data_IF_144404273317
#
_entry.id   IF_144404273317
#
_cell.length_a   1.000
_cell.length_b   1.000
_cell.length_c   1.000
_cell.angle_alpha   90.00
_cell.angle_beta   90.00
_cell.angle_gamma   90.00
#
_symmetry.space_group_name_H-M   'P 1'
#
loop_
_entity.id
_entity.type
_entity.pdbx_description
1 polymer ?
#
# COMPACT_ATOMS: atom_id res chain seq x y z
N UNK A 1 -5.59 -5.67 13.28
CA UNK A 1 -6.89 -4.83 13.69
C UNK A 1 -7.63 -4.87 12.68
N UNK A 2 -8.95 -5.38 12.52
CA UNK A 2 -9.57 -5.68 11.45
C UNK A 2 -11.02 -5.97 11.92
N UNK A 3 -12.33 -5.32 11.35
CA UNK A 3 -13.63 -5.83 12.00
C UNK A 3 -13.80 -7.25 11.44
N UNK A 4 -14.30 -8.28 12.74
CA UNK A 4 -14.59 -9.93 12.21
C UNK A 4 -14.76 -10.57 13.10
N UNK A 5 -16.37 -11.11 13.08
CA UNK A 5 -17.00 -12.59 14.12
C UNK A 5 -16.96 -11.39 16.15
N UNK A 6 -16.95 -10.20 15.89
CA UNK A 6 -17.65 -9.49 16.95
C UNK A 6 -15.94 -9.32 17.86
N UNK A 7 -15.35 -9.17 16.82
CA UNK A 7 -14.32 -8.61 17.53
C UNK A 7 -13.60 -7.71 16.45
N UNK A 8 -12.33 -6.64 16.94
CA UNK A 8 -11.66 -5.34 15.88
C UNK A 8 -10.11 -5.60 16.26
N UNK A 9 -9.71 -6.36 17.20
CA UNK A 9 -8.28 -6.71 17.45
C UNK A 9 -7.99 -7.20 17.96
N UNK A 10 -6.78 -8.56 17.73
CA UNK A 10 -6.48 -9.51 18.71
C UNK A 10 -4.71 -9.21 18.43
N UNK A 11 -4.35 -9.57 19.98
CA UNK A 11 -2.92 -9.83 20.63
C UNK A 11 -2.87 -11.19 20.45
N UNK A 12 -1.24 -11.34 19.54
CA UNK A 12 -0.96 -12.65 19.67
C UNK A 12 0.34 -12.71 20.06
N UNK A 13 0.70 -13.28 20.89
CA UNK A 13 2.09 -14.25 21.53
C UNK A 13 2.71 -15.03 20.57
N UNK A 14 3.73 -15.38 19.32
CA UNK A 14 3.91 -16.43 18.43
C UNK A 14 5.05 -16.87 19.19
N UNK A 15 5.58 -18.27 19.55
CA UNK A 15 6.40 -18.77 19.73
C UNK A 15 6.81 -19.79 18.92
N UNK A 16 7.51 -20.36 18.04
CA UNK A 16 7.95 -21.87 17.39
C UNK A 16 6.38 -22.21 16.57
N UNK A 17 5.67 -21.34 16.07
CA UNK A 17 4.11 -21.72 15.36
C UNK A 17 2.72 -21.59 16.44
N UNK A 18 3.19 -21.60 17.84
CA UNK A 18 2.13 -21.71 18.68
C UNK A 18 1.56 -19.73 18.75
N UNK A 19 0.24 -19.96 18.50
CA UNK A 19 -0.62 -18.63 19.06
C UNK A 19 -1.06 -18.82 20.24
N UNK A 20 -0.79 -17.85 21.30
CA UNK A 20 -1.35 -17.58 22.47
C UNK A 20 -1.88 -16.21 22.39
N UNK A 21 -3.43 -16.09 22.53
CA UNK A 21 -3.98 -14.77 22.38
C UNK A 21 -3.79 -14.36 24.17
N UNK A 22 -3.21 -12.59 23.51
CA UNK A 22 -3.38 -11.88 24.81
C UNK A 22 -4.23 -11.05 25.33
N UNK A 23 -4.60 -10.55 24.17
CA UNK A 23 -5.78 -9.38 23.76
C UNK A 23 -6.74 -9.79 22.95
N UNK A 24 -8.12 -8.92 23.25
CA UNK A 24 -9.24 -9.50 22.44
C UNK A 24 -9.92 -7.95 22.63
N UNK A 25 -10.40 -7.09 21.27
CA UNK A 25 -11.16 -6.08 21.84
C UNK A 25 -11.99 -6.21 20.87
N UNK A 26 -13.45 -5.89 21.22
CA UNK A 26 -14.72 -6.03 20.59
C UNK A 26 -14.92 -5.22 19.38
N UNK A 27 -15.58 -5.31 18.30
CA UNK A 27 -15.82 -4.65 17.35
C UNK A 27 -16.16 -3.61 17.55
N UNK A 28 -17.27 -3.38 18.66
CA UNK A 28 -17.69 -2.24 19.21
C UNK A 28 -16.54 -1.15 19.75
N UNK A 29 -15.61 -1.00 20.30
CA UNK A 29 -14.49 -0.29 20.13
C UNK A 29 -13.14 -0.41 19.20
N UNK A 30 -13.69 -0.27 17.72
CA UNK A 30 -12.94 -0.54 16.56
C UNK A 30 -12.16 0.89 16.21
N UNK A 31 -11.01 0.96 16.42
CA UNK A 31 -10.77 2.37 15.72
C UNK A 31 -10.79 2.58 14.44
N UNK A 32 -10.23 1.41 13.65
CA UNK A 32 -10.87 1.06 12.11
C UNK A 32 -12.48 1.96 11.79
N UNK A 33 -13.18 1.42 12.46
CA UNK A 33 -14.60 2.14 12.16
C UNK A 33 -14.53 3.63 12.11
N UNK A 34 -14.14 4.23 13.15
CA UNK A 34 -14.26 5.59 13.77
C UNK A 34 -13.32 6.23 12.23
N UNK A 35 -12.43 5.78 11.87
CA UNK A 35 -11.57 5.67 10.78
C UNK A 35 -12.74 5.99 9.68
N UNK A 36 -13.47 4.88 9.35
CA UNK A 36 -14.39 4.51 8.48
C UNK A 36 -15.57 5.65 8.90
N UNK A 37 -15.99 5.88 10.07
CA UNK A 37 -16.93 7.62 9.96
C UNK A 37 -16.50 8.42 9.72
N UNK A 38 -15.33 8.96 10.02
CA UNK A 38 -14.73 9.86 9.41
C UNK A 38 -14.27 10.24 7.58
N UNK A 39 -14.16 9.56 7.40
CA UNK A 39 -14.27 8.46 5.60
C UNK A 39 -15.80 9.18 5.08
N UNK A 40 -16.83 8.72 5.57
CA UNK A 40 -18.03 9.06 5.24
C UNK A 40 -18.23 10.29 5.74
N UNK A 41 -18.01 11.05 6.42
CA UNK A 41 -18.62 12.75 7.01
C UNK A 41 -17.14 13.40 6.00
N UNK A 42 -16.49 12.95 5.56
CA UNK A 42 -15.50 14.20 4.25
C UNK A 42 -16.19 13.22 3.05
N UNK A 43 -17.32 12.35 3.08
CA UNK A 43 -17.81 12.46 1.53
C UNK A 43 -17.30 11.58 0.74
N UNK A 44 -16.25 10.67 1.26
CA UNK A 44 -15.81 9.15 0.87
C UNK A 44 -17.00 7.97 0.80
N UNK A 45 -16.23 6.83 0.19
CA UNK A 45 -16.96 5.93 0.43
C UNK A 45 -16.19 4.82 1.68
N UNK A 46 -17.09 4.45 2.81
CA UNK A 46 -16.15 3.97 3.80
C UNK A 46 -15.62 2.37 2.91
N UNK A 47 -15.06 1.72 3.94
CA UNK A 47 -14.69 0.76 3.45
C UNK A 47 -13.80 0.52 2.09
N UNK A 48 -13.42 1.30 1.30
CA UNK A 48 -12.84 1.28 -0.20
C UNK A 48 -12.14 2.69 0.34
N UNK A 49 -12.82 4.15 0.69
CA UNK A 49 -11.35 5.02 0.35
C UNK A 49 -10.59 5.65 1.30
N UNK A 50 -11.00 4.88 2.41
CA UNK A 50 -9.92 5.38 3.77
C UNK A 50 -8.62 5.71 3.16
N UNK A 51 -7.45 5.19 2.21
CA UNK A 51 -6.49 5.98 1.84
C UNK A 51 -6.70 6.91 1.49
N UNK A 52 -7.81 8.04 0.56
CA UNK A 52 -7.84 9.10 0.94
C UNK A 52 -7.81 9.98 1.77
N UNK A 53 -8.42 9.35 3.06
CA UNK A 53 -8.15 10.04 4.44
C UNK A 53 -6.66 10.25 4.85
N UNK A 54 -5.91 8.90 4.58
CA UNK A 54 -4.40 9.20 5.26
C UNK A 54 -3.89 10.57 3.82
N UNK A 55 -4.08 10.28 2.52
CA UNK A 55 -3.41 11.55 1.79
C UNK A 55 -3.95 12.94 2.43
N UNK A 56 -5.31 12.97 2.06
CA UNK A 56 -5.76 14.33 2.95
C UNK A 56 -5.57 15.04 4.55
N UNK A 57 -5.04 13.98 4.97
CA UNK A 57 -4.68 14.55 6.20
C UNK A 57 -3.37 15.28 6.45
N UNK A 58 -2.48 14.85 5.68
CA UNK A 58 -1.40 15.75 5.54
C UNK A 58 -1.30 17.31 4.86
N UNK A 59 -2.57 17.76 4.70
CA UNK A 59 -3.05 18.64 4.29
C UNK A 59 -3.84 19.24 5.44
N UNK A 60 -4.23 19.44 6.10
CA UNK A 60 -4.94 19.76 7.65
C UNK A 60 -4.17 19.91 8.66
N UNK A 61 -4.68 20.54 9.63
CA UNK A 61 -3.94 20.49 10.87
C UNK A 61 -5.12 19.98 12.00
N UNK A 62 -4.69 19.40 12.88
CA UNK A 62 -5.67 18.73 14.13
C UNK A 62 -6.66 18.83 15.11
N UNK A 63 -7.36 20.11 14.00
CA UNK A 63 -8.04 20.76 15.34
C UNK A 63 -8.96 20.68 15.67
N UNK A 64 -9.57 18.71 15.47
CA UNK A 64 -10.68 18.46 16.38
C UNK A 64 -10.07 16.71 16.74
N UNK A 65 -8.84 17.06 17.08
CA UNK A 65 -8.31 15.86 17.84
C UNK A 65 -8.95 15.27 19.29
N UNK A 66 -9.23 16.49 20.22
CA UNK A 66 -9.93 16.49 21.03
C UNK A 66 -11.26 16.13 21.65
N UNK A 67 -12.14 16.21 20.42
CA UNK A 67 -13.09 15.85 19.78
C UNK A 67 -13.60 14.46 19.68
N UNK A 68 -12.64 14.18 19.12
CA UNK A 68 -12.23 12.64 18.78
C UNK A 68 -12.21 11.69 19.53
N UNK A 69 -11.02 12.48 20.56
CA UNK A 69 -10.68 11.40 21.77
C UNK A 69 -11.30 11.25 22.99
N UNK A 70 -12.96 12.05 23.04
CA UNK A 70 -13.90 11.93 23.76
C UNK A 70 -14.48 10.64 23.22
N UNK A 71 -14.36 10.04 21.80
CA UNK A 71 -15.15 9.32 21.30
C UNK A 71 -14.67 8.01 21.17
N UNK A 72 -13.35 7.88 20.97
CA UNK A 72 -12.34 6.62 20.93
C UNK A 72 -11.48 6.76 21.17
N UNK A 73 -10.48 5.93 22.60
CA UNK A 73 -9.68 6.48 23.37
C UNK A 73 -8.85 4.79 23.67
N UNK A 74 -7.62 4.94 24.65
CA UNK A 74 -6.97 4.22 24.77
C UNK A 74 -6.58 4.02 26.27
N UNK A 75 -6.38 2.81 26.69
CA UNK A 75 -6.13 2.50 28.24
C UNK A 75 -5.59 1.27 28.57
N UNK A 76 -4.35 0.99 29.47
CA UNK A 76 -4.12 -0.10 29.88
C UNK A 76 -3.97 -1.34 28.57
N UNK A 77 -3.04 -1.17 27.47
CA UNK A 77 -3.63 -2.13 26.39
C UNK A 77 -4.51 -2.35 25.71
N UNK A 78 -5.74 -1.86 25.79
CA UNK A 78 -6.84 -2.21 25.36
C UNK A 78 -7.00 -0.24 24.75
N UNK A 79 -8.12 -0.67 23.40
CA UNK A 79 -9.04 0.54 23.02
C UNK A 79 -10.82 0.50 23.27
N UNK A 80 -10.51 1.42 23.66
CA UNK A 80 -12.47 2.04 24.44
C UNK A 80 -13.16 2.77 23.54
N UNK A 81 -14.78 2.27 23.14
CA UNK A 81 -15.59 3.40 22.34
C UNK A 81 -16.17 4.35 23.82
N UNK A 82 -15.48 5.37 24.36
CA UNK A 82 -15.71 5.82 25.13
C UNK A 82 -17.39 6.76 24.43
N UNK A 83 -17.52 6.99 23.77
CA UNK A 83 -18.50 7.73 22.85
C UNK A 83 -19.74 6.95 23.27
N UNK A 84 -19.64 5.31 23.06
CA UNK A 84 -20.73 4.85 23.51
C UNK A 84 -21.98 4.65 22.54
N UNK A 85 -21.16 4.83 20.92
CA UNK A 85 -21.65 4.80 20.24
C UNK A 85 -21.46 3.97 18.63
N UNK A 86 -22.48 3.74 17.96
CA UNK A 86 -21.92 3.07 16.79
C UNK A 86 -22.36 2.71 15.31
N UNK A 87 -22.18 2.47 14.60
CA UNK A 87 -22.81 3.19 13.28
C UNK A 87 -23.19 4.27 12.86
N UNK A 88 -24.47 4.71 12.84
CA UNK A 88 -25.29 5.64 12.01
C UNK A 88 -25.35 6.45 13.37
N UNK A 89 -25.62 5.89 14.93
CA UNK A 89 -25.67 6.49 16.20
C UNK A 89 -24.47 7.45 16.37
N UNK A 90 -22.78 6.75 15.95
CA UNK A 90 -21.49 7.33 15.78
C UNK A 90 -21.35 8.64 14.92
N UNK A 91 -22.23 8.27 13.39
CA UNK A 91 -21.91 9.27 12.84
C UNK A 91 -23.08 10.58 13.25
N UNK A 92 -24.36 10.45 13.73
CA UNK A 92 -24.46 11.36 14.25
C UNK A 92 -24.45 12.28 15.33
N UNK A 93 -23.66 11.38 16.65
CA UNK A 93 -23.20 12.01 17.50
C UNK A 93 -21.58 12.81 17.13
N UNK A 94 -21.18 12.12 15.90
CA UNK A 94 -19.74 13.18 15.67
C UNK A 94 -20.20 14.44 14.78
N UNK A 95 -21.34 14.29 13.61
CA UNK A 95 -21.64 15.22 13.07
C UNK A 95 -22.74 16.61 14.31
N UNK A 96 -23.26 16.29 15.92
CA UNK A 96 -23.42 16.94 16.57
C UNK A 96 -22.28 17.42 17.66
N UNK A 97 -20.97 17.48 17.48
CA UNK A 97 -19.95 17.93 18.19
C UNK A 97 -19.10 18.29 17.28
N UNK A 98 -18.71 18.31 16.08
CA UNK A 98 -18.76 19.27 15.09
C UNK A 98 -18.86 20.37 14.90
N UNK A 99 -18.65 20.98 14.18
CA UNK A 99 -18.84 22.83 13.95
C UNK A 99 -19.92 22.51 12.39
N UNK A 100 -20.70 23.12 12.35
CA UNK A 100 -21.57 23.32 11.30
C UNK A 100 -21.38 23.23 10.22
N UNK A 101 -20.09 23.82 9.37
CA UNK A 101 -19.56 23.85 8.64
C UNK A 101 -17.29 23.76 9.39
N UNK A 102 -17.06 21.87 9.01
CA UNK A 102 -15.87 21.56 9.71
C UNK A 102 -15.04 21.76 8.08
N UNK A 103 -13.78 21.66 8.41
CA UNK A 103 -12.71 21.67 7.70
C UNK A 103 -12.93 20.14 7.01
N UNK A 104 -12.52 19.26 6.08
CA UNK A 104 -12.42 17.98 5.33
C UNK A 104 -10.74 17.78 5.74
N UNK A 105 -10.57 18.33 5.28
CA UNK A 105 -8.64 18.35 5.36
C UNK A 105 -8.64 18.11 7.57
N UNK A 106 -8.53 18.98 7.95
CA UNK A 106 -8.55 19.09 9.52
C UNK A 106 -9.16 18.12 10.26
N UNK A 107 -10.57 17.54 9.70
CA UNK A 107 -11.19 16.21 10.45
C UNK A 107 -9.93 14.90 9.90
N UNK A 108 -9.71 14.94 8.69
CA UNK A 108 -8.92 13.99 7.95
C UNK A 108 -7.43 13.71 8.53
N UNK A 109 -6.98 14.89 9.09
CA UNK A 109 -5.45 14.74 9.99
C UNK A 109 -5.79 14.68 11.21
N UNK A 110 -6.79 15.40 11.91
CA UNK A 110 -7.46 14.70 13.43
C UNK A 110 -7.64 13.36 13.64
N UNK A 111 -8.23 12.60 12.38
CA UNK A 111 -8.75 11.22 12.98
C UNK A 111 -7.50 10.22 12.61
N UNK A 112 -6.23 10.66 11.73
CA UNK A 112 -5.01 9.90 11.36
C UNK A 112 -4.21 10.34 12.67
N UNK A 113 -3.70 11.53 13.15
CA UNK A 113 -3.30 11.92 14.50
C UNK A 113 -4.24 10.81 15.61
N UNK A 114 -4.82 10.98 15.89
CA UNK A 114 -6.08 10.24 16.88
C UNK A 114 -5.54 8.18 16.48
N UNK A 115 -5.81 7.75 15.28
CA UNK A 115 -5.42 6.29 14.94
C UNK A 115 -3.78 6.11 15.35
N UNK A 116 -2.98 7.46 14.91
CA UNK A 116 -1.28 6.91 15.20
C UNK A 116 -1.28 7.15 16.49
N UNK A 117 -1.85 7.68 17.26
CA UNK A 117 -1.59 8.08 18.72
C UNK A 117 -2.03 6.60 19.58
N UNK A 118 -3.77 6.07 19.32
CA UNK A 118 -3.82 4.86 19.93
C UNK A 118 -3.05 3.85 19.71
N UNK A 119 -3.07 3.31 18.07
CA UNK A 119 -2.14 2.31 18.14
C UNK A 119 -0.80 2.20 18.57
N UNK A 120 -0.43 3.49 18.29
CA UNK A 120 1.24 3.14 18.49
C UNK A 120 1.21 2.69 20.47
N UNK A 121 0.33 3.84 20.91
CA UNK A 121 0.16 3.05 22.46
C UNK A 121 -0.23 1.75 22.85
N UNK A 122 -1.16 1.61 22.13
CA UNK A 122 -1.62 -0.34 22.29
C UNK A 122 -0.77 -1.03 21.76
N UNK A 123 0.21 -0.72 20.08
CA UNK A 123 1.35 -1.35 20.50
C UNK A 123 2.46 -1.61 20.96
N UNK A 124 2.94 -0.40 21.63
CA UNK A 124 4.33 -0.10 22.60
C UNK A 124 3.62 -0.46 23.85
N UNK A 125 2.37 -0.67 24.61
CA UNK A 125 1.90 -1.67 25.64
C UNK A 125 2.65 -2.95 25.36
N UNK A 126 1.75 -3.79 24.73
CA UNK A 126 2.09 -4.92 24.09
C UNK A 126 3.78 -5.66 23.88
N UNK A 127 4.48 -4.56 23.51
CA UNK A 127 5.93 -4.76 23.12
C UNK A 127 6.36 -4.79 24.65
N UNK A 128 6.15 -3.65 25.23
CA UNK A 128 6.65 -3.77 26.68
C UNK A 128 5.75 -5.04 27.76
N UNK A 129 4.89 -5.74 27.40
CA UNK A 129 4.66 -6.16 28.21
C UNK A 129 5.23 -8.14 28.03
N UNK A 130 5.60 -7.79 26.68
CA UNK A 130 5.69 -9.35 26.14
C UNK A 130 7.20 -9.39 26.05
N UNK A 131 7.79 -8.06 25.51
CA UNK A 131 9.27 -8.08 25.58
C UNK A 131 9.89 -8.48 24.23
N UNK A 132 8.43 -8.63 23.45
CA UNK A 132 8.98 -9.18 22.18
C UNK A 132 9.31 -7.72 21.28
N UNK A 133 9.98 -7.67 20.91
CA UNK A 133 10.58 -6.37 19.81
C UNK A 133 10.61 -6.14 18.14
N UNK A 134 9.77 -7.31 17.75
CA UNK A 134 9.65 -7.79 16.33
C UNK A 134 8.19 -8.40 16.00
N UNK A 135 7.14 -7.46 15.41
CA UNK A 135 6.01 -7.29 15.22
C UNK A 135 5.46 -7.77 13.87
N UNK A 136 4.72 -8.63 13.58
CA UNK A 136 3.82 -8.91 12.43
C UNK A 136 2.53 -8.27 12.50
N UNK A 137 2.05 -7.64 11.32
CA UNK A 137 0.53 -6.93 11.68
C UNK A 137 -0.21 -7.23 9.88
N UNK A 138 -1.40 -7.28 10.41
CA UNK A 138 -2.59 -7.63 9.33
C UNK A 138 -3.32 -7.08 10.09
N UNK A 139 -4.82 -6.75 8.93
CA UNK A 139 -6.01 -6.64 9.25
C UNK A 139 -5.78 -5.02 8.57
N UNK A 140 -7.17 -4.67 8.23
CA UNK A 140 -7.54 -3.61 6.84
C UNK A 140 -6.70 -2.17 7.94
N UNK A 141 -6.64 -2.12 8.95
CA UNK A 141 -6.19 -0.85 9.38
C UNK A 141 -4.47 -0.45 9.19
N UNK A 142 -3.79 -1.69 8.92
CA UNK A 142 -2.14 -1.62 8.67
C UNK A 142 -1.78 -1.21 7.13
N UNK A 143 -3.36 -1.40 6.54
CA UNK A 143 -3.99 -0.57 4.99
C UNK A 143 -3.00 0.79 4.96
N UNK A 144 -2.96 1.51 6.27
CA UNK A 144 -2.62 2.59 6.42
C UNK A 144 -1.04 2.44 6.34
N UNK A 145 0.08 3.09 5.51
CA UNK A 145 1.08 2.85 5.45
C UNK A 145 2.31 4.24 6.17
N UNK A 146 1.65 5.33 7.15
CA UNK A 146 2.06 6.35 7.28
C UNK A 146 1.89 5.51 8.87
N UNK A 147 0.86 4.45 9.56
CA UNK A 147 0.34 4.29 10.57
C UNK A 147 1.70 3.21 10.85
N UNK A 148 1.83 2.51 9.77
CA UNK A 148 3.10 1.47 10.06
C UNK A 148 4.42 2.33 9.83
N UNK A 149 4.88 3.26 9.41
CA UNK A 149 6.15 4.01 9.67
C UNK A 149 5.90 4.48 11.05
N UNK A 150 5.16 5.22 11.70
CA UNK A 150 5.10 5.55 13.27
C UNK A 150 5.45 4.13 13.96
N UNK A 151 4.76 3.21 13.65
CA UNK A 151 4.72 1.45 14.34
C UNK A 151 6.12 0.99 14.41
N UNK A 152 6.85 1.46 12.94
CA UNK A 152 8.68 1.10 12.44
C UNK A 152 9.27 2.34 13.52
N UNK A 153 8.91 2.87 13.74
CA UNK A 153 9.56 4.31 14.87
C UNK A 153 9.52 4.22 16.38
N UNK A 154 8.85 3.45 16.32
CA UNK A 154 8.70 3.29 18.04
C UNK A 154 9.90 2.63 18.79
N UNK A 155 10.34 2.70 20.10
CA UNK A 155 11.91 2.75 20.32
C UNK A 155 12.28 1.48 21.06
N UNK A 156 10.81 0.44 21.37
CA UNK A 156 10.78 -0.61 21.64
C UNK A 156 10.85 -1.72 20.59
N UNK A 157 10.26 -0.85 19.13
CA UNK A 157 10.31 -2.30 17.60
C UNK A 157 11.22 -1.92 17.22
N UNK A 158 11.81 -3.22 17.02
CA UNK A 158 13.11 -3.71 16.28
C UNK A 158 12.82 -4.09 14.95
N UNK A 159 12.23 -4.99 14.57
CA UNK A 159 11.59 -4.79 13.08
C UNK A 159 9.55 -5.09 12.96
N UNK A 160 9.43 -4.65 11.73
CA UNK A 160 8.26 -4.70 11.43
C UNK A 160 7.85 -5.23 9.98
N UNK A 161 6.83 -6.65 10.45
CA UNK A 161 6.07 -7.21 9.21
C UNK A 161 5.21 -7.09 8.95
N UNK A 162 4.57 -6.63 7.60
CA UNK A 162 3.19 -6.26 7.39
C UNK A 162 2.30 -6.93 6.10
N UNK A 163 1.63 -7.87 6.46
CA UNK A 163 1.33 -9.03 5.15
C UNK A 163 0.75 -8.01 3.97
N UNK A 164 1.30 -8.34 2.86
CA UNK A 164 1.14 -7.64 1.42
C UNK A 164 -0.24 -7.34 1.19
N UNK A 165 -1.37 -8.62 1.59
CA UNK A 165 -2.54 -8.41 1.48
C UNK A 165 -3.03 -8.07 2.76
N UNK A 166 -2.82 -6.87 3.36
CA UNK A 166 -2.99 -7.17 5.20
C UNK A 166 -4.82 -7.15 5.48
N UNK A 167 -5.66 -6.77 4.43
CA UNK A 167 -7.10 -6.76 4.85
C UNK A 167 -7.42 -8.36 4.37
N UNK A 168 -9.15 -8.39 4.47
CA UNK A 168 -9.72 -9.41 4.27
C UNK A 168 -9.30 -10.63 2.82
N UNK A 169 -9.06 -9.77 2.10
CA UNK A 169 -8.41 -10.16 0.70
C UNK A 169 -7.26 -11.80 1.18
N UNK A 170 -6.40 -11.63 2.69
CA UNK A 170 -5.38 -12.10 2.80
C UNK A 170 -6.03 -13.50 3.85
N UNK A 171 -7.37 -13.08 4.11
CA UNK A 171 -8.06 -14.45 5.13
C UNK A 171 -7.61 -15.84 4.37
N UNK A 172 -7.81 -16.24 3.35
CA UNK A 172 -7.88 -17.10 2.74
C UNK A 172 -6.09 -17.65 2.83
N UNK A 173 -5.50 -17.48 2.77
CA UNK A 173 -4.05 -17.36 3.06
C UNK A 173 -3.65 -17.61 4.34
N UNK A 174 -4.14 -16.92 5.16
CA UNK A 174 -3.98 -16.79 6.76
C UNK A 174 -4.82 -17.78 7.35
N UNK A 175 -5.72 -18.60 6.60
CA UNK A 175 -6.35 -19.58 6.89
C UNK A 175 -5.64 -20.62 7.03
N UNK A 176 -5.26 -21.06 5.35
CA UNK A 176 -4.71 -21.94 4.89
C UNK A 176 -3.28 -22.42 5.68
N UNK A 177 -2.13 -21.09 6.31
CA UNK A 177 -1.27 -21.11 6.79
C UNK A 177 -1.66 -21.65 8.46
N UNK A 178 -2.86 -21.24 9.14
CA UNK A 178 -3.19 -21.84 10.10
C UNK A 178 -3.39 -23.47 10.42
N UNK A 179 -4.08 -23.56 9.43
CA UNK A 179 -4.36 -25.30 9.45
C UNK A 179 -3.23 -26.41 9.04
N UNK A 180 -2.58 -25.59 8.04
CA UNK A 180 -0.80 -25.89 7.99
C UNK A 180 0.21 -26.10 9.27
N UNK A 181 -0.41 -24.76 9.89
CA UNK A 181 0.92 -25.47 11.33
C UNK A 181 -0.03 -26.12 12.17
N UNK A 182 -1.14 -26.34 12.36
CA UNK A 182 -1.82 -26.70 13.29
C UNK A 182 -1.41 -28.33 12.95
N UNK A 183 -1.62 -28.81 11.67
CA UNK A 183 -1.23 -30.54 11.23
C UNK A 183 0.20 -30.24 11.58
N UNK A 184 1.50 -29.22 11.91
CA UNK A 184 2.58 -29.77 11.61
C UNK A 184 2.70 -29.78 13.14
N UNK A 185 1.92 -29.36 14.24
CA UNK A 185 2.27 -28.96 15.32
C UNK A 185 1.89 -30.55 16.66
N UNK A 186 0.65 -30.94 15.44
CA UNK A 186 -0.16 -32.49 15.75
C UNK A 186 0.87 -33.50 15.45
N UNK A 187 1.22 -33.17 14.62
CA UNK A 187 2.75 -34.18 14.38
C UNK A 187 4.01 -34.08 15.00
N UNK A 188 3.71 -33.53 15.95
CA UNK A 188 5.31 -33.06 16.77
C UNK A 188 6.35 -32.56 15.53
N UNK A 189 6.24 -31.69 14.99
CA UNK A 189 7.54 -31.11 13.86
C UNK A 189 6.74 -29.26 13.91
N UNK A 190 7.39 -28.46 13.73
CA UNK A 190 7.38 -26.81 13.98
C UNK A 190 6.81 -26.46 13.06
N UNK A 191 6.30 -25.47 12.20
CA UNK A 191 6.48 -24.47 11.56
C UNK A 191 7.81 -24.29 10.90
N UNK A 192 8.38 -24.16 9.71
CA UNK A 192 9.76 -24.17 9.04
C UNK A 192 9.20 -22.28 8.64
N UNK A 193 10.01 -21.58 9.40
CA UNK A 193 10.03 -19.94 9.49
C UNK A 193 10.76 -19.75 7.82
N UNK A 194 9.66 -18.92 7.08
CA UNK A 194 9.65 -19.00 5.80
C UNK A 194 9.42 -17.45 5.58
N UNK A 195 10.35 -16.62 4.85
CA UNK A 195 9.84 -15.12 4.68
C UNK A 195 9.75 -15.01 3.55
N UNK A 196 8.65 -14.39 3.04
CA UNK A 196 8.07 -14.22 1.86
C UNK A 196 8.43 -13.60 0.84
N UNK A 197 9.38 -14.30 0.05
CA UNK A 197 10.38 -13.48 -0.85
C UNK A 197 9.72 -12.45 -2.07
N UNK A 198 8.40 -12.57 -2.29
CA UNK A 198 7.89 -11.78 -3.40
C UNK A 198 5.65 -12.14 -3.34
N UNK A 199 5.33 -11.82 -4.11
CA UNK A 199 4.15 -11.90 -4.18
C UNK A 199 3.82 -12.08 -5.44
N UNK A 200 4.60 -12.62 -6.12
CA UNK A 200 4.10 -12.85 -8.23
C UNK A 200 3.21 -14.37 -7.84
N UNK A 201 2.04 -14.28 -6.94
CA UNK A 201 1.84 -15.88 -7.10
C UNK A 201 -0.13 -15.98 -7.94
N UNK A 202 -0.36 -14.68 -8.87
CA UNK A 202 -1.32 -14.79 -9.74
C UNK A 202 -1.24 -15.37 -11.14
N UNK A 203 -1.68 -14.72 -12.00
CA UNK A 203 -2.12 -15.61 -13.39
C UNK A 203 -0.86 -15.22 -14.00
N UNK A 204 -0.59 -15.52 -14.99
CA UNK A 204 0.44 -14.91 -16.28
C UNK A 204 0.26 -15.79 -17.49
N UNK A 205 0.22 -15.10 -18.41
CA UNK A 205 0.10 -15.29 -19.86
C UNK A 205 1.56 -15.31 -20.79
N UNK A 206 1.20 -16.19 -21.52
CA UNK A 206 2.66 -16.82 -22.56
C UNK A 206 2.48 -15.31 -23.81
N UNK A 207 3.79 -15.29 -24.40
CA UNK A 207 3.99 -14.55 -25.59
C UNK A 207 2.78 -14.84 -26.53
N UNK A 208 2.36 -16.12 -26.56
CA UNK A 208 1.21 -16.79 -27.81
C UNK A 208 -0.19 -15.93 -27.06
N UNK A 209 -0.06 -16.75 -25.90
CA UNK A 209 -1.94 -16.03 -25.34
C UNK A 209 -1.68 -14.22 -25.74
N UNK A 210 -1.07 -13.77 -25.42
CA UNK A 210 -0.99 -12.31 -25.55
C UNK A 210 -1.44 -12.01 -26.92
N UNK A 211 -0.56 -12.14 -27.75
CA UNK A 211 -0.16 -12.23 -29.44
C UNK A 211 -1.80 -12.34 -30.05
N UNK A 212 -2.60 -13.86 -29.39
CA UNK A 212 -3.70 -13.84 -29.46
C UNK A 212 -4.89 -12.97 -29.04
N UNK A 213 -4.94 -12.07 -28.23
CA UNK A 213 -5.66 -11.48 -27.87
C UNK A 213 -5.19 -10.23 -28.40
N UNK A 214 -4.09 -9.95 -29.22
CA UNK A 214 -4.13 -8.66 -29.72
C UNK A 214 -4.40 -8.67 -31.06
N UNK A 215 -4.49 -9.73 -31.71
CA UNK A 215 -4.75 -10.14 -32.94
C UNK A 215 -6.31 -10.19 -32.43
N UNK A 216 -6.46 -10.70 -32.08
CA UNK A 216 -8.34 -10.05 -31.60
C UNK A 216 -8.57 -9.02 -31.65
N UNK A 217 -7.69 -7.94 -31.00
CA UNK A 217 -8.10 -6.69 -30.50
C UNK A 217 -8.00 -5.74 -32.23
N UNK A 218 -7.36 -6.64 -32.99
CA UNK A 218 -6.66 -5.61 -34.10
C UNK A 218 -5.72 -5.35 -34.42
N UNK A 219 -4.87 -5.29 -33.52
CA UNK A 219 -3.34 -4.68 -32.67
C UNK A 219 -2.49 -4.57 -33.57
N UNK A 220 -1.59 -3.73 -34.18
CA UNK A 220 -0.41 -4.07 -34.86
C UNK A 220 0.63 -4.12 -33.09
N UNK A 221 1.09 -5.11 -33.49
CA UNK A 221 2.53 -5.44 -32.44
C UNK A 221 3.35 -5.45 -32.96
N UNK A 222 4.97 -4.80 -32.13
CA UNK A 222 6.25 -5.23 -32.31
C UNK A 222 6.80 -6.29 -31.20
N UNK A 223 7.39 -7.34 -32.09
CA UNK A 223 8.08 -8.29 -30.60
C UNK A 223 9.23 -7.80 -30.86
N UNK A 224 9.65 -8.29 -29.39
CA UNK A 224 11.14 -7.58 -29.16
C UNK A 224 11.54 -8.79 -27.61
N UNK A 225 12.83 -8.85 -27.92
CA UNK A 225 13.81 -9.41 -27.07
C UNK A 225 14.39 -9.11 -25.82
N UNK A 226 14.57 -7.49 -25.97
CA UNK A 226 15.27 -6.16 -25.52
C UNK A 226 13.94 -5.33 -24.80
N UNK A 227 12.64 -5.65 -24.45
CA UNK A 227 11.78 -4.72 -23.72
C UNK A 227 12.08 -3.74 -22.67
N UNK A 228 12.73 -4.76 -22.15
CA UNK A 228 13.15 -3.33 -20.47
C UNK A 228 14.14 -2.08 -21.58
N UNK A 229 14.89 -2.50 -22.36
CA UNK A 229 15.33 -1.14 -22.87
C UNK A 229 14.04 0.06 -23.32
N UNK A 230 13.49 -0.72 -24.30
CA UNK A 230 12.44 -0.17 -24.78
C UNK A 230 11.75 0.72 -23.58
N UNK A 231 10.87 0.18 -22.72
CA UNK A 231 10.02 0.69 -21.55
C UNK A 231 11.09 1.71 -20.94
N UNK A 232 12.45 1.62 -20.74
CA UNK A 232 13.02 2.69 -20.13
C UNK A 232 12.82 3.79 -20.45
N UNK A 233 13.30 3.77 -21.94
CA UNK A 233 13.27 4.50 -23.03
C UNK A 233 12.17 5.04 -23.05
N UNK A 234 11.29 4.85 -22.94
CA UNK A 234 9.82 4.93 -23.02
C UNK A 234 9.43 6.05 -22.00
N UNK A 235 9.71 5.94 -20.68
CA UNK A 235 9.64 6.38 -19.59
C UNK A 235 10.79 7.88 -19.35
N UNK A 236 11.82 7.61 -19.83
CA UNK A 236 12.70 8.60 -20.00
C UNK A 236 11.91 9.55 -21.55
N UNK A 237 11.41 9.09 -22.37
CA UNK A 237 10.81 10.14 -23.59
C UNK A 237 9.43 10.15 -22.41
N UNK A 238 9.15 10.48 -21.21
CA UNK A 238 7.52 10.75 -20.85
C UNK A 238 6.74 10.63 -21.48
N UNK A 239 6.72 9.12 -21.70
CA UNK A 239 5.35 8.45 -22.24
C UNK A 239 5.03 7.73 -20.87
N UNK A 240 4.02 7.58 -20.70
CA UNK A 240 3.08 7.14 -20.09
C UNK A 240 3.35 5.08 -20.06
N UNK A 241 3.62 4.34 -19.66
CA UNK A 241 3.64 3.05 -20.44
C UNK A 241 2.99 2.09 -19.32
N UNK A 242 2.10 1.46 -20.09
CA UNK A 242 1.72 0.32 -19.55
C UNK A 242 2.22 -0.89 -19.44
N UNK A 243 2.36 -1.40 -18.06
CA UNK A 243 3.75 -2.80 -17.96
C UNK A 243 2.67 -3.84 -17.84
N UNK A 244 2.56 -4.93 -18.27
CA UNK A 244 2.35 -5.94 -18.03
C UNK A 244 2.88 -7.24 -18.16
N UNK A 245 3.62 -7.83 -17.32
CA UNK A 245 4.91 -8.82 -17.27
C UNK A 245 4.80 -9.86 -16.55
N UNK A 246 4.85 -11.19 -16.79
CA UNK A 246 4.91 -11.94 -15.88
C UNK A 246 3.60 -12.54 -14.56
N UNK A 247 3.91 -13.15 -13.58
CA UNK A 247 2.57 -13.53 -12.73
C UNK A 247 1.98 -12.28 -12.06
N UNK A 248 1.06 -12.07 -11.60
CA UNK A 248 0.40 -10.95 -11.30
C UNK A 248 0.70 -11.01 -9.79
N UNK A 249 0.38 -10.06 -9.25
CA UNK A 249 0.85 -9.01 -7.50
C UNK A 249 -0.32 -9.73 -6.98
N UNK A 250 -0.05 -10.21 -5.93
CA UNK A 250 -0.89 -10.50 -4.61
C UNK A 250 -1.29 -9.79 -3.74
N UNK A 251 -2.13 -9.41 -3.78
CA UNK A 251 -2.65 -7.75 -2.98
C UNK A 251 -3.03 -6.68 -2.98
N UNK A 252 -2.79 -5.63 -2.97
CA UNK A 252 -3.52 -4.37 -3.07
C UNK A 252 -2.48 -3.61 -4.13
N UNK A 253 -1.40 -3.56 -4.12
CA UNK A 253 -0.50 -3.30 -4.59
C UNK A 253 -0.22 -3.22 -6.12
N UNK A 254 -0.15 -2.89 -7.17
CA UNK A 254 0.78 -3.17 -8.38
C UNK A 254 2.41 -2.80 -7.95
N UNK A 255 3.60 -3.72 -8.32
CA UNK A 255 4.84 -3.61 -7.92
C UNK A 255 5.42 -4.40 -8.51
N UNK A 256 5.09 -3.99 -10.25
CA UNK A 256 6.03 -3.91 -10.94
C UNK A 256 5.59 -5.14 -11.95
N UNK A 257 4.50 -5.60 -11.87
CA UNK A 257 4.09 -7.24 -13.32
C UNK A 257 2.76 -6.50 -13.59
N UNK A 258 1.75 -5.66 -13.28
CA UNK A 258 0.65 -4.96 -13.14
C UNK A 258 0.52 -3.54 -13.31
N UNK A 259 1.91 -2.53 -13.92
CA UNK A 259 1.90 -1.48 -13.75
C UNK A 259 1.86 -0.49 -14.63
N UNK A 260 1.75 0.71 -14.11
CA UNK A 260 1.71 2.05 -15.00
C UNK A 260 3.18 2.92 -14.63
N UNK A 261 3.55 3.14 -15.38
CA UNK A 261 5.21 3.63 -15.19
C UNK A 261 5.35 5.25 -15.69
N UNK A 262 6.00 5.78 -15.36
CA UNK A 262 6.06 6.93 -15.60
C UNK A 262 7.07 8.13 -15.34
N UNK A 263 7.73 8.76 -16.33
CA UNK A 263 9.10 9.76 -15.57
C UNK A 263 8.63 10.33 -14.39
N UNK A 264 9.46 10.51 -13.05
CA UNK A 264 9.34 11.19 -11.75
C UNK A 264 9.73 12.88 -12.10
N UNK A 265 9.86 13.15 -13.09
CA UNK A 265 10.73 14.79 -13.12
C UNK A 265 9.63 16.12 -13.25
N UNK A 266 8.40 15.80 -13.83
CA UNK A 266 7.53 16.76 -13.84
C UNK A 266 6.57 17.09 -13.12
N UNK A 267 6.63 17.77 -11.77
CA UNK A 267 6.11 18.39 -11.37
C UNK A 267 4.48 17.80 -10.78
N UNK A 268 3.98 18.20 -12.04
CA UNK A 268 2.38 17.87 -12.82
C UNK A 268 1.47 17.12 -12.70
N UNK A 269 2.64 15.74 -12.46
CA UNK A 269 2.02 14.21 -13.12
C UNK A 269 1.01 14.29 -12.26
N UNK A 270 0.84 13.87 -10.85
CA UNK A 270 -0.22 13.60 -10.27
C UNK A 270 -1.59 14.27 -10.81
N UNK A 271 -1.54 15.61 -11.11
CA UNK A 271 -2.79 16.08 -11.79
C UNK A 271 -3.11 15.75 -12.83
N UNK A 272 -2.41 15.79 -14.03
CA UNK A 272 -2.76 15.36 -15.35
C UNK A 272 -2.81 13.30 -15.05
N UNK A 273 -2.07 12.94 -15.16
CA UNK A 273 -2.61 11.55 -15.12
C UNK A 273 -3.44 11.08 -13.98
N UNK A 274 -3.62 11.39 -12.96
CA UNK A 274 -4.80 11.45 -12.02
C UNK A 274 -5.79 12.07 -13.04
N UNK A 275 -6.29 12.80 -13.68
CA UNK A 275 -7.34 13.35 -14.43
C UNK A 275 -7.25 12.83 -15.70
N UNK A 276 -6.04 12.25 -16.14
CA UNK A 276 -6.00 10.98 -17.54
C UNK A 276 -6.61 9.47 -17.08
N UNK A 277 -6.36 9.18 -15.97
CA UNK A 277 -6.49 7.65 -15.07
C UNK A 277 -8.24 7.95 -14.91
N UNK A 278 -8.84 9.29 -14.73
CA UNK A 278 -10.34 9.51 -13.95
C UNK A 278 -9.87 9.35 -12.32
N UNK A 279 -8.98 9.56 -11.92
CA UNK A 279 -8.70 8.80 -10.44
C UNK A 279 -8.71 10.35 -9.38
N UNK A 280 -9.48 10.23 -8.62
CA UNK A 280 -9.64 11.22 -7.15
C UNK A 280 -8.59 11.06 -5.83
N UNK A 281 -7.41 10.75 -6.24
CA UNK A 281 -6.39 10.59 -5.30
C UNK A 281 -5.62 11.59 -5.02
N UNK A 282 -5.52 11.73 -3.43
CA UNK A 282 -4.59 13.09 -3.14
C UNK A 282 -3.39 12.49 -2.47
N UNK A 283 -2.95 11.24 -2.54
CA UNK A 283 -1.58 10.78 -2.23
C UNK A 283 -0.36 10.87 -3.96
N UNK A 284 0.21 11.40 -3.76
CA UNK A 284 1.59 11.18 -5.11
C UNK A 284 1.65 10.07 -5.18
N UNK A 285 1.68 9.69 -6.90
CA UNK A 285 2.35 8.44 -7.04
C UNK A 285 3.75 7.78 -6.34
N UNK A 286 3.41 6.60 -6.20
CA UNK A 286 4.27 5.65 -5.37
C UNK A 286 5.71 5.98 -6.27
N UNK A 287 6.92 5.84 -5.57
CA UNK A 287 8.20 5.37 -6.29
C UNK A 287 8.66 4.14 -6.80
N UNK A 288 8.86 3.46 -7.59
CA UNK A 288 9.80 2.46 -7.74
C UNK A 288 11.26 2.65 -7.78
N UNK A 289 12.21 2.52 -7.01
CA UNK A 289 13.87 2.52 -6.84
C UNK A 289 14.68 1.42 -6.62
N UNK A 290 15.53 1.21 -7.26
CA UNK A 290 16.64 0.21 -6.65
C UNK A 290 17.13 0.31 -5.47
N UNK A 291 17.31 -1.10 -5.10
CA UNK A 291 17.78 -1.33 -3.96
C UNK A 291 19.09 -0.53 -3.51
N UNK A 292 19.60 -0.62 -4.06
CA UNK A 292 21.13 0.15 -3.99
C UNK A 292 20.90 1.37 -4.04
N UNK A 293 20.07 2.03 -4.09
CA UNK A 293 20.05 3.75 -4.12
C UNK A 293 19.16 4.02 -3.09
N UNK A 294 17.93 3.58 -2.40
CA UNK A 294 17.35 3.38 -1.56
C UNK A 294 17.91 4.26 0.13
N UNK A 295 19.27 4.22 0.49
CA UNK A 295 19.42 4.70 1.52
C UNK A 295 19.76 6.26 1.21
N UNK A 296 20.09 6.70 -0.15
CA UNK A 296 20.20 8.03 -0.39
C UNK A 296 18.81 8.82 -0.55
N UNK A 297 17.87 8.13 -0.86
CA UNK A 297 16.62 8.91 -1.09
C UNK A 297 15.56 8.48 0.31
N UNK A 298 15.87 7.73 1.10
CA UNK A 298 14.92 7.85 2.65
C UNK A 298 15.79 7.32 3.65
N UNK A 299 15.37 8.44 4.58
CA UNK A 299 15.91 8.42 5.68
C UNK A 299 15.54 7.32 6.86
N UNK A 300 16.22 7.09 7.55
CA UNK A 300 16.15 5.50 8.32
C UNK A 300 15.59 4.20 7.28
N UNK A 301 16.16 4.11 6.07
CA UNK A 301 15.71 3.05 5.32
C UNK A 301 16.14 1.53 5.72
N UNK A 302 17.27 1.82 6.60
CA UNK A 302 17.68 0.15 7.15
C UNK A 302 17.16 -0.87 7.84
N UNK A 303 16.17 0.08 8.54
CA UNK A 303 14.88 -0.15 9.49
C UNK A 303 14.23 -1.07 9.09
N UNK A 304 13.24 -1.06 7.93
CA UNK A 304 12.32 -0.99 6.75
C UNK A 304 12.71 -1.14 5.59
N UNK A 305 13.69 -2.25 5.39
CA UNK A 305 13.78 -2.39 3.94
C UNK A 305 12.49 -3.49 3.82
N UNK A 306 12.45 -4.19 4.27
CA UNK A 306 11.49 -5.71 3.87
C UNK A 306 9.81 -5.22 3.45
N UNK A 307 9.53 -4.14 4.53
CA UNK A 307 7.82 -3.78 4.07
C UNK A 307 8.45 -2.79 3.01
N UNK A 308 9.04 -2.18 2.60
CA UNK A 308 9.46 -1.44 1.65
C UNK A 308 9.38 -2.24 0.18
N UNK A 309 9.53 -3.39 -0.01
CA UNK A 309 9.60 -4.18 -0.92
C UNK A 309 7.78 -4.33 -1.40
N UNK A 310 6.93 -4.06 -0.63
CA UNK A 310 5.95 -3.91 -0.90
C UNK A 310 4.83 -3.08 -0.98
N UNK A 311 5.49 -2.06 -0.99
CA UNK A 311 4.74 -0.40 -0.45
C UNK A 311 4.36 -0.77 0.76
N UNK A 312 4.61 -1.52 1.85
CA UNK A 312 3.30 -1.26 3.02
C UNK A 312 3.90 -0.72 3.99
N UNK A 313 5.00 0.49 3.61
CA UNK A 313 4.87 1.38 4.88
C UNK A 313 6.09 2.84 3.92
N UNK A 314 5.83 3.68 4.64
CA UNK A 314 6.28 5.20 4.49
C UNK A 314 7.50 5.32 4.69
N UNK A 315 8.44 6.35 4.34
CA UNK A 315 9.74 6.82 4.81
C UNK A 315 9.98 8.41 4.48
N UNK A 316 10.14 8.71 5.63
CA UNK A 316 10.69 10.48 5.58
C UNK A 316 12.15 10.36 4.55
N UNK A 317 12.09 11.67 3.57
CA UNK A 317 12.75 11.52 2.42
C UNK A 317 13.87 12.40 2.58
N UNK A 318 15.07 12.16 2.46
CA UNK A 318 15.89 13.51 1.99
C UNK A 318 15.77 14.90 0.85
N UNK A 319 16.38 15.42 1.12
CA UNK A 319 16.55 16.35 0.17
C UNK A 319 16.40 16.45 -1.14
N UNK A 320 17.26 15.21 -1.45
CA UNK A 320 17.59 14.96 -2.86
C UNK A 320 16.64 14.12 -3.59
N UNK A 321 15.74 13.03 -2.87
CA UNK A 321 14.30 12.49 -3.43
C UNK A 321 13.36 13.92 -3.79
N UNK A 322 13.16 14.81 -2.89
CA UNK A 322 12.43 15.94 -2.89
C UNK A 322 12.99 16.83 -4.51
N UNK A 323 14.31 16.92 -4.81
CA UNK A 323 14.77 17.50 -5.94
C UNK A 323 14.71 17.03 -7.18
N UNK A 324 14.87 15.19 -7.10
CA UNK A 324 15.20 14.29 -8.08
C UNK A 324 13.60 14.13 -8.46
N UNK A 325 12.94 13.58 -7.89
CA UNK A 325 11.85 13.11 -7.86
C UNK A 325 10.62 13.72 -7.44
N UNK A 326 10.60 15.08 -7.19
CA UNK A 326 9.15 15.59 -6.72
C UNK A 326 7.93 15.03 -6.34
N UNK A 327 7.03 14.22 -7.72
CA UNK A 327 5.71 13.89 -7.65
C UNK A 327 5.92 13.00 -7.20
N UNK A 328 7.07 12.18 -6.56
CA UNK A 328 6.99 10.84 -6.26
C UNK A 328 6.93 11.27 -3.91
N UNK A 329 6.60 12.02 -3.86
CA UNK A 329 7.24 12.84 -2.27
C UNK A 329 5.56 13.55 -1.76
N UNK A 330 5.27 13.15 -0.66
CA UNK A 330 4.24 13.70 -0.34
C UNK A 330 4.54 15.38 0.44
N UNK A 331 3.08 16.15 0.82
CA UNK A 331 3.16 17.48 1.16
C UNK A 331 4.33 17.42 2.87
N UNK A 332 4.13 16.20 2.85
CA UNK A 332 4.82 15.85 4.71
C UNK A 332 5.85 15.62 4.25
N UNK A 333 6.37 15.64 3.23
CA UNK A 333 7.95 15.26 2.89
C UNK A 333 7.99 13.46 2.95
N UNK A 334 6.79 12.83 3.06
CA UNK A 334 7.58 11.49 3.07
C UNK A 334 6.57 10.55 1.85
N UNK A 335 7.05 9.43 1.35
CA UNK A 335 7.24 8.60 0.48
C UNK A 335 6.64 6.87 0.60
N UNK A 336 5.59 6.63 0.23
CA UNK A 336 5.97 4.73 -0.07
C UNK A 336 6.46 4.07 -1.22
N UNK A 337 7.60 4.02 -0.99
CA UNK A 337 8.70 3.49 -1.98
C UNK A 337 7.97 1.84 -2.38
N UNK A 338 8.07 1.39 -3.66
CA UNK A 338 8.94 0.06 -3.64
C UNK A 338 9.95 -0.10 -4.05
N UNK A 339 10.72 -0.54 -3.40
CA UNK A 339 12.44 -1.10 -3.04
C UNK A 339 12.49 -2.59 -4.15
N UNK A 340 13.23 -2.40 -4.70
CA UNK A 340 13.15 -3.65 -6.48
C UNK A 340 14.63 -4.12 -6.21
N UNK A 341 14.92 -5.33 -5.99
CA UNK A 341 16.09 -6.20 -5.72
C UNK A 341 16.27 -6.78 -7.03
N UNK A 342 17.58 -7.13 -7.56
CA UNK A 342 17.62 -8.25 -8.88
C UNK A 342 17.39 -9.70 -9.30
N UNK A 343 16.70 -10.17 -7.47
CA UNK A 343 16.38 -11.50 -7.44
C UNK A 343 15.06 -11.82 -7.41
N UNK A 344 14.74 -10.29 -6.98
CA UNK A 344 12.94 -10.77 -6.59
C UNK A 344 12.13 -10.41 -8.24
N UNK A 345 12.67 -9.69 -8.65
CA UNK A 345 12.41 -9.37 -10.24
C UNK A 345 13.01 -8.79 -11.16
N UNK A 346 13.95 -10.07 -11.90
CA UNK A 346 14.83 -9.30 -12.35
C UNK A 346 14.46 -8.35 -14.03
N UNK A 347 13.34 -9.17 -14.73
CA UNK A 347 13.11 -7.93 -15.58
C UNK A 347 12.91 -6.42 -15.41
N UNK A 348 11.98 -6.60 -14.27
CA UNK A 348 11.52 -4.89 -13.97
C UNK A 348 13.29 -3.95 -12.98
N UNK A 349 13.69 -5.09 -12.31
CA UNK A 349 14.76 -3.97 -11.73
C UNK A 349 15.99 -3.70 -13.04
N UNK A 350 15.77 -4.69 -14.19
CA UNK A 350 16.61 -4.65 -14.97
C UNK A 350 16.12 -2.90 -15.86
N UNK A 351 14.74 -2.90 -15.98
CA UNK A 351 13.92 -1.66 -16.32
C UNK A 351 14.63 -0.11 -15.59
N UNK A 352 14.53 -0.32 -14.41
CA UNK A 352 15.07 0.71 -13.28
C UNK A 352 16.76 0.96 -13.41
N UNK A 353 17.27 -0.20 -13.70
CA UNK A 353 18.89 -0.41 -14.35
C UNK A 353 19.04 0.28 -15.54
N UNK A 354 18.23 0.51 -16.72
CA UNK A 354 18.75 0.87 -17.70
C UNK A 354 18.26 2.52 -17.58
N UNK A 355 16.95 2.41 -16.84
CA UNK A 355 17.07 4.06 -17.06
C UNK A 355 17.73 5.05 -15.90
N UNK A 356 18.22 4.72 -15.18
CA UNK A 356 19.66 5.26 -14.63
C UNK A 356 20.94 5.48 -15.11
N UNK A 357 20.77 4.39 -16.20
CA UNK A 357 22.24 4.28 -17.16
C UNK A 357 22.22 5.47 -17.83
N UNK A 358 20.75 5.45 -18.21
CA UNK A 358 20.28 6.85 -19.51
C UNK A 358 19.66 7.71 -19.29
N UNK A 359 19.20 7.99 -17.60
CA UNK A 359 18.54 9.11 -17.00
C UNK A 359 19.37 9.85 -16.04
N UNK A 360 20.27 8.95 -15.41
CA UNK A 360 21.06 9.62 -13.78
C UNK A 360 19.94 9.33 -12.91
N UNK A 361 18.94 8.39 -12.99
CA UNK A 361 17.58 8.28 -11.61
C UNK A 361 17.85 7.08 -11.74
N UNK A 362 17.54 6.89 -10.21
CA UNK A 362 17.53 5.00 -9.98
C UNK A 362 15.82 4.69 -9.67
N UNK A 363 14.97 5.57 -10.25
CA UNK A 363 13.47 5.53 -9.80
C UNK A 363 13.04 6.22 -10.93
N UNK A 364 11.59 5.54 -10.96
CA UNK A 364 10.41 6.40 -11.82
C UNK A 364 9.19 5.82 -11.02
N UNK A 365 8.05 6.65 -11.37
CA UNK A 365 6.82 6.41 -11.09
C UNK A 365 6.38 4.83 -11.21
N UNK A 366 5.93 4.25 -10.33
CA UNK A 366 4.78 3.47 -10.30
C UNK A 366 3.51 3.48 -9.88
N UNK A 367 2.67 3.33 -10.38
CA UNK A 367 1.05 2.97 -9.80
C UNK A 367 0.03 1.89 -10.19
N UNK A 368 -0.97 1.50 -10.23
CA UNK A 368 -1.91 0.56 -10.26
C UNK A 368 -1.77 0.82 -11.29
N UNK A 369 -2.09 -0.31 -12.32
CA UNK A 369 -2.72 -0.56 -13.57
C UNK A 369 -3.91 -0.88 -13.44
N UNK A 370 -5.14 0.21 -13.62
CA UNK A 370 -6.38 -0.04 -13.22
C UNK A 370 -6.55 1.20 -14.13
N UNK A 371 -7.81 1.16 -14.57
CA UNK A 371 -9.26 2.63 -14.65
C UNK A 371 -9.60 2.84 -13.81
N UNK A 372 -10.38 3.72 -13.64
CA UNK A 372 -11.24 4.37 -12.14
C UNK A 372 -12.15 3.19 -11.53
N UNK A 373 -12.22 3.35 -10.39
CA UNK A 373 -13.03 2.34 -9.64
C UNK A 373 -12.64 0.57 -10.26
N UNK A 374 -11.51 0.82 -10.59
CA UNK A 374 -11.72 -1.08 -11.68
C UNK A 374 -10.36 -1.82 -10.64
N UNK A 375 -10.27 -3.57 -10.41
CA UNK A 375 -9.59 -3.74 -10.54
C UNK A 375 -7.97 -3.69 -11.12
N UNK A 376 -6.69 -3.95 -10.54
CA UNK A 376 -5.53 -3.77 -11.27
C UNK A 376 -5.92 -4.86 -12.50
N UNK A 377 -5.68 -4.37 -13.70
CA UNK A 377 -5.61 -5.16 -14.70
C UNK A 377 -5.27 -7.01 -14.47
N UNK A 378 -5.85 -7.90 -14.99
CA UNK A 378 -5.76 -9.24 -14.36
C UNK A 378 -5.27 -9.73 -16.08
N UNK A 379 -6.15 -9.78 -16.92
CA UNK A 379 -5.76 -10.13 -18.31
C UNK A 379 -5.18 -9.12 -19.27
N UNK A 380 -4.51 -9.90 -20.80
CA UNK A 380 -4.07 -9.35 -21.90
C UNK A 380 -5.24 -8.31 -22.12
N UNK A 381 -6.56 -8.46 -22.34
CA UNK A 381 -8.26 -7.76 -22.78
C UNK A 381 -8.43 -6.43 -21.80
N UNK A 382 -7.81 -6.84 -20.69
CA UNK A 382 -7.73 -5.76 -19.82
C UNK A 382 -6.84 -4.40 -20.02
N UNK A 383 -5.51 -5.14 -19.89
CA UNK A 383 -4.42 -4.20 -20.51
C UNK A 383 -4.64 -3.53 -21.90
N UNK A 384 -4.82 -3.98 -23.04
CA UNK A 384 -5.34 -3.83 -24.01
C UNK A 384 -6.32 -2.44 -24.01
N UNK A 385 -7.68 -2.87 -23.15
CA UNK A 385 -8.40 -2.11 -23.18
C UNK A 385 -7.76 -0.57 -22.60
N UNK A 386 -7.18 -0.77 -21.58
CA UNK A 386 -6.11 0.65 -20.79
C UNK A 386 -5.86 1.72 -22.09
N UNK A 387 -4.72 0.63 -23.29
CA UNK A 387 -4.32 1.53 -24.25
C UNK A 387 -5.20 1.91 -25.00
N UNK A 388 -6.52 1.20 -25.44
CA UNK A 388 -7.69 1.47 -26.06
C UNK A 388 -8.42 2.59 -26.01
N UNK A 389 -8.45 3.07 -24.57
CA UNK A 389 -8.88 4.18 -23.53
C UNK A 389 -7.85 5.48 -23.47
N UNK A 390 -6.87 5.39 -24.12
CA UNK A 390 -6.04 6.26 -24.04
C UNK A 390 -5.47 6.63 -22.50
N UNK A 391 -5.40 5.57 -21.47
CA UNK A 391 -5.26 5.51 -20.48
C UNK A 391 -3.56 5.23 -20.47
N UNK A 392 -2.71 4.64 -21.12
CA UNK A 392 -1.41 4.66 -21.60
C UNK A 392 -1.12 4.77 -22.62
N UNK A 393 0.00 5.40 -22.87
CA UNK A 393 0.61 5.98 -24.48
C UNK A 393 1.32 4.42 -25.15
N UNK A 394 1.51 3.39 -24.27
CA UNK A 394 2.18 2.48 -25.08
C UNK A 394 1.74 1.32 -24.13
N UNK A 395 1.70 0.45 -24.74
CA UNK A 395 1.66 -0.93 -23.90
C UNK A 395 2.79 -1.96 -24.13
N UNK A 396 2.97 -2.32 -23.04
CA UNK A 396 3.65 -3.63 -23.01
C UNK A 396 3.77 -4.84 -22.37
N UNK A 397 3.30 -6.00 -23.36
CA UNK A 397 2.84 -7.48 -22.38
C UNK A 397 3.67 -8.24 -22.98
N UNK A 398 4.77 -8.93 -21.83
CA UNK A 398 5.42 -9.93 -22.29
C UNK A 398 6.80 -9.01 -23.16
N UNK A 399 6.98 -9.46 -24.38
CA UNK A 399 7.82 -9.15 -25.32
C UNK A 399 7.08 -8.42 -26.23
N UNK A 400 5.86 -8.30 -25.94
CA UNK A 400 4.99 -7.71 -27.03
C UNK A 400 5.00 -5.90 -27.01
N UNK A 401 5.17 -5.08 -27.83
CA UNK A 401 5.29 -3.83 -27.83
C UNK A 401 4.09 -3.09 -28.70
N UNK A 402 3.01 -2.28 -27.84
CA UNK A 402 2.18 -1.69 -28.90
C UNK A 402 1.63 -0.26 -28.71
N UNK A 403 1.30 0.41 -29.73
CA UNK A 403 1.10 2.03 -29.41
C UNK A 403 -0.07 2.16 -30.77
N UNK A 404 -0.96 3.10 -30.44
CA UNK A 404 -1.85 3.24 -31.35
C UNK A 404 -2.00 4.34 -31.77
#
# INVERSE_FOLDING_TARGET
MDGGDGSSSHVYRVEQGEFEKLCDISSYDSIGNYYSYVTHLCGFKAHKHEGKITGLAAFGEPEYLDLLNGLITYKNGRIFNAGNCYYWSAIKKMKGILPNKFSKKNLACSIQDLLEEIVANYVYYWVDKTEIIDIALAGGVFANVKLNQRLNELKNVDSVFIHPAMGDGGLAVGAAYAVWAEKLLDNGHLPTSYRLDNVYFGQEYSNEEIEDALNKAGLKAKYSNNVEQAVAQFVKDKKVVGWFNGKMEYGPRALGNRSILADPTDASINIWLNKRLKRTEFMPFAPSILDTAASEFYINYEKAKYPAKFMTITFDTTAEAIKKAPPTVHVDNTTRPQVVDKITNPSYYKILQIYEEIKGLPLFINTSFNMHEEPIVCSPEDAIRALKTGAVDVLVMGNWIVKI
#
